data_IF_470738971458
#
_entry.id   IF_470738971458
#
_cell.length_a   1.000
_cell.length_b   1.000
_cell.length_c   1.000
_cell.angle_alpha   90.00
_cell.angle_beta   90.00
_cell.angle_gamma   90.00
#
_symmetry.space_group_name_H-M   'P 1'
#
loop_
_entity.id
_entity.type
_entity.pdbx_description
1 polymer ?
#
# COMPACT_ATOMS: atom_id res chain seq x y z
N UNK A 1 8.03 13.32 -10.06
CA UNK A 1 6.52 13.41 -9.74
C UNK A 1 5.60 13.09 -9.99
N UNK A 2 4.65 12.45 -9.64
CA UNK A 2 3.55 12.88 -10.38
C UNK A 2 2.67 14.19 -10.34
N UNK A 3 2.31 15.01 -11.44
CA UNK A 3 1.96 16.26 -10.45
C UNK A 3 0.76 16.11 -9.70
N UNK A 4 -0.23 15.28 -9.53
CA UNK A 4 -1.19 14.91 -8.43
C UNK A 4 -0.75 14.83 -7.05
N UNK A 5 0.33 14.15 -6.90
CA UNK A 5 1.00 13.90 -5.81
C UNK A 5 1.94 15.45 -5.34
N UNK A 6 2.64 15.93 -6.32
CA UNK A 6 3.49 17.22 -6.24
C UNK A 6 2.61 18.47 -5.79
N UNK A 7 1.24 18.48 -5.74
CA UNK A 7 0.42 19.69 -5.37
C UNK A 7 0.33 19.28 -4.16
N UNK A 8 -0.13 17.95 -3.24
CA UNK A 8 -0.24 17.58 -2.29
C UNK A 8 0.48 17.87 -1.06
N UNK A 9 2.02 17.85 -1.43
CA UNK A 9 3.21 17.24 -1.20
C UNK A 9 3.66 18.48 -1.02
N UNK A 10 3.33 19.50 -1.10
CA UNK A 10 3.91 21.31 -0.82
C UNK A 10 2.50 21.73 -0.09
N UNK A 11 1.54 20.95 0.20
CA UNK A 11 0.29 21.39 1.31
C UNK A 11 1.27 20.89 2.48
N UNK A 12 1.86 19.67 2.54
CA UNK A 12 2.27 19.50 3.74
C UNK A 12 3.23 20.18 4.49
N UNK A 13 3.41 21.61 4.16
CA UNK A 13 4.22 22.23 4.43
C UNK A 13 3.65 23.49 4.90
N UNK A 14 2.17 23.45 4.75
CA UNK A 14 1.01 24.32 5.43
C UNK A 14 1.33 25.23 6.88
N UNK A 15 0.71 26.19 6.64
CA UNK A 15 0.85 26.89 8.35
C UNK A 15 -0.70 26.37 8.85
N UNK A 16 -1.33 26.20 8.33
CA UNK A 16 -2.97 25.51 8.89
C UNK A 16 -2.87 23.55 8.69
N UNK A 17 -3.27 23.49 10.57
CA UNK A 17 -2.84 21.89 10.96
C UNK A 17 -4.13 21.69 9.52
N UNK A 18 -5.35 21.74 9.61
CA UNK A 18 -6.68 21.82 8.71
C UNK A 18 -5.47 21.20 7.13
N UNK A 19 -4.95 22.25 6.64
CA UNK A 19 -4.65 21.72 5.07
C UNK A 19 -3.54 20.81 5.26
N UNK A 20 -2.79 20.74 6.53
CA UNK A 20 -1.67 19.53 6.69
C UNK A 20 -2.39 17.97 6.24
N UNK A 21 -3.72 18.25 7.41
CA UNK A 21 -4.00 17.09 7.48
C UNK A 21 -5.02 16.39 6.25
N UNK A 22 -5.45 17.81 6.11
CA UNK A 22 -6.00 17.22 4.59
C UNK A 22 -5.58 16.49 3.38
N UNK A 23 -4.59 17.38 2.88
CA UNK A 23 -3.35 16.84 2.06
C UNK A 23 -2.43 15.45 2.50
N UNK A 24 -2.21 15.00 3.62
CA UNK A 24 -2.12 13.72 3.49
C UNK A 24 -3.29 12.39 3.75
N UNK A 25 -5.20 13.21 3.74
CA UNK A 25 -5.59 12.03 3.57
C UNK A 25 -6.13 12.15 1.74
N UNK A 26 -5.70 13.34 0.97
CA UNK A 26 -5.84 13.18 -0.25
C UNK A 26 -4.31 12.45 -0.90
N UNK A 27 -3.27 11.99 -0.35
CA UNK A 27 -2.23 11.69 -0.54
C UNK A 27 -2.20 10.16 0.02
N UNK A 28 -3.19 9.58 0.72
CA UNK A 28 -3.43 8.60 0.86
C UNK A 28 -4.31 7.95 0.04
N UNK A 29 -5.35 8.83 -0.10
CA UNK A 29 -6.61 8.10 -1.20
C UNK A 29 -5.81 7.83 -2.81
N UNK A 30 -4.65 9.06 -3.04
CA UNK A 30 -4.53 8.66 -4.30
C UNK A 30 -3.34 7.58 -3.92
N UNK A 31 -3.11 6.65 -3.27
CA UNK A 31 -2.42 6.06 -2.76
C UNK A 31 -0.82 5.24 -3.20
N UNK A 32 -0.06 6.49 -4.01
CA UNK A 32 1.27 6.76 -4.76
C UNK A 32 2.18 6.14 -3.79
N UNK A 33 3.33 5.12 -4.08
CA UNK A 33 4.44 5.07 -2.91
C UNK A 33 5.05 6.57 -3.26
N UNK A 34 5.29 7.63 -3.97
CA UNK A 34 6.09 8.52 -4.16
C UNK A 34 5.62 9.17 -2.93
N UNK A 35 4.56 9.14 -2.04
CA UNK A 35 4.31 9.94 -1.01
C UNK A 35 4.40 9.66 0.31
N UNK A 36 5.36 8.11 0.19
CA UNK A 36 6.29 8.04 1.28
C UNK A 36 6.81 8.78 2.25
N UNK A 37 8.02 8.99 1.51
CA UNK A 37 8.93 10.08 2.30
C UNK A 37 8.67 10.95 2.51
N UNK A 38 7.96 11.79 2.11
CA UNK A 38 7.09 13.04 2.28
C UNK A 38 6.00 12.59 3.61
N UNK A 39 5.49 12.15 4.24
CA UNK A 39 4.79 11.46 4.94
C UNK A 39 5.39 10.90 6.43
N UNK A 40 6.73 10.45 6.31
CA UNK A 40 7.57 10.15 6.96
C UNK A 40 8.18 11.30 7.26
N UNK A 41 8.72 12.10 6.68
CA UNK A 41 8.91 13.29 7.10
C UNK A 41 8.32 13.86 7.90
N UNK A 42 7.09 14.31 7.66
CA UNK A 42 5.99 14.85 8.63
C UNK A 42 5.57 13.94 9.62
N UNK A 43 5.90 12.97 9.68
CA UNK A 43 5.62 12.21 11.23
C UNK A 43 6.88 12.02 11.76
N UNK A 44 8.16 12.94 11.20
CA UNK A 44 9.42 13.17 12.19
C UNK A 44 9.21 14.73 12.45
N UNK A 45 8.49 15.26 11.52
CA UNK A 45 8.92 16.87 11.72
C UNK A 45 7.46 17.63 12.21
N UNK A 46 6.10 16.78 11.97
CA UNK A 46 5.35 17.75 12.42
C UNK A 46 5.24 18.19 13.60
N UNK A 47 4.52 19.98 14.43
CA UNK A 47 4.83 20.02 15.51
C UNK A 47 3.61 19.41 15.93
N UNK A 48 2.54 19.29 15.28
CA UNK A 48 1.21 18.61 15.61
C UNK A 48 1.23 17.07 16.04
N UNK A 49 1.15 16.56 17.45
CA UNK A 49 1.08 15.04 17.36
C UNK A 49 0.26 14.62 16.49
N UNK A 50 -0.69 14.90 16.71
CA UNK A 50 -2.09 13.65 15.59
C UNK A 50 -1.99 14.17 14.15
N UNK A 51 -1.28 15.14 13.62
CA UNK A 51 -0.66 14.97 12.40
C UNK A 51 0.30 14.06 12.31
N UNK A 52 1.65 14.42 12.72
CA UNK A 52 2.47 12.55 13.04
C UNK A 52 1.38 11.68 13.45
N UNK A 53 0.79 11.31 13.80
CA UNK A 53 -0.11 9.71 13.91
C UNK A 53 -0.80 9.72 12.86
N UNK A 54 -1.24 10.42 12.47
CA UNK A 54 -2.42 10.60 11.03
C UNK A 54 -1.13 10.37 9.58
N UNK A 55 -0.15 10.90 9.41
CA UNK A 55 1.31 10.82 8.76
C UNK A 55 1.76 9.21 8.61
N UNK A 56 1.81 8.80 9.98
CA UNK A 56 2.47 7.84 9.91
C UNK A 56 1.08 6.24 9.57
N UNK A 57 -0.16 6.94 10.01
CA UNK A 57 -1.14 5.63 9.35
C UNK A 57 -1.30 5.52 7.94
N UNK A 58 -1.66 6.87 7.38
CA UNK A 58 -1.28 7.18 5.89
C UNK A 58 -0.42 6.60 5.23
N UNK A 59 0.76 6.60 5.68
CA UNK A 59 2.44 6.07 5.04
C UNK A 59 1.94 4.67 5.45
N UNK A 60 1.52 3.82 6.38
CA UNK A 60 1.31 2.37 6.47
C UNK A 60 0.30 2.04 5.75
N UNK A 61 -1.00 2.29 5.41
CA UNK A 61 -2.04 1.89 4.38
C UNK A 61 -1.22 1.69 2.66
N UNK A 62 -0.49 2.92 2.38
CA UNK A 62 -0.20 2.99 1.22
C UNK A 62 0.89 2.15 0.98
N UNK A 63 1.83 1.81 1.97
CA UNK A 63 3.18 1.01 1.93
C UNK A 63 2.44 -0.75 2.23
N UNK A 64 1.76 -0.96 2.96
CA UNK A 64 0.50 -2.22 2.66
C UNK A 64 -0.37 -2.68 1.50
N UNK A 65 -0.84 -1.16 1.29
CA UNK A 65 -1.81 -1.84 -0.25
C UNK A 65 -0.53 -1.90 -1.75
N UNK A 66 0.62 -1.04 -1.66
CA UNK A 66 1.45 -1.41 -2.45
C UNK A 66 2.43 -2.58 -2.48
N UNK A 67 2.63 -2.97 -1.16
CA UNK A 67 2.97 -4.78 -1.11
C UNK A 67 1.89 -5.83 -1.22
N UNK A 68 0.55 -5.51 -1.31
CA UNK A 68 -0.65 -6.05 -1.28
C UNK A 68 -0.34 -6.39 -2.64
N UNK A 69 -0.06 -5.07 -3.77
CA UNK A 69 -0.36 -5.24 -5.22
C UNK A 69 0.86 -5.99 -5.70
N UNK A 70 1.92 -5.50 -5.23
CA UNK A 70 2.83 -6.32 -5.65
C UNK A 70 2.71 -8.31 -5.54
N UNK A 71 2.26 -8.25 -4.37
CA UNK A 71 2.47 -10.07 -4.30
C UNK A 71 0.96 -10.53 -5.05
N UNK A 72 0.12 -9.94 -5.87
CA UNK A 72 -1.09 -10.17 -6.29
C UNK A 72 -0.49 -10.03 -8.00
N UNK A 73 0.60 -9.04 -7.75
CA UNK A 73 1.67 -9.30 -9.44
C UNK A 73 2.27 -10.03 -9.67
N UNK A 74 2.96 -10.40 -8.62
CA UNK A 74 4.05 -11.57 -8.86
C UNK A 74 3.62 -13.17 -8.78
N UNK A 75 2.22 -12.95 -8.45
CA UNK A 75 1.29 -13.89 -8.64
C UNK A 75 1.99 -15.30 -7.87
N UNK A 76 1.29 -16.89 -8.18
CA UNK A 76 1.74 -17.57 -7.32
C UNK A 76 3.18 -18.30 -7.32
N UNK A 77 4.14 -18.37 -6.33
CA UNK A 77 5.54 -18.84 -6.31
C UNK A 77 5.20 -19.84 -7.16
N UNK A 78 6.02 -20.49 -7.63
CA UNK A 78 6.64 -21.63 -8.47
C UNK A 78 6.47 -23.06 -7.43
N UNK A 79 6.70 -23.10 -6.35
CA UNK A 79 6.36 -23.86 -5.33
C UNK A 79 4.76 -24.19 -5.34
N UNK A 80 4.27 -22.56 -5.33
CA UNK A 80 2.48 -22.65 -4.95
C UNK A 80 2.16 -23.43 -5.91
N UNK A 81 2.06 -23.01 -7.67
CA UNK A 81 1.70 -23.66 -8.49
C UNK A 81 2.03 -25.14 -8.87
N UNK A 82 4.01 -25.33 -8.50
CA UNK A 82 3.88 -26.85 -8.31
C UNK A 82 3.06 -27.87 -7.16
N UNK A 83 2.37 -26.86 -6.19
CA UNK A 83 1.70 -27.91 -5.33
C UNK A 83 -0.07 -27.79 -4.98
N UNK A 84 -0.14 -27.06 -5.77
CA UNK A 84 -1.59 -26.41 -6.94
C UNK A 84 -1.63 -27.66 -7.88
N UNK A 85 -0.69 -28.00 -8.85
CA UNK A 85 -0.73 -28.80 -9.88
C UNK A 85 -0.57 -30.39 -9.52
N UNK A 86 0.17 -30.67 -8.06
CA UNK A 86 0.08 -32.37 -7.78
C UNK A 86 -1.37 -32.45 -7.10
N UNK A 87 -1.72 -31.61 -6.46
CA UNK A 87 -3.10 -31.55 -5.37
C UNK A 87 -4.62 -31.98 -6.65
N UNK A 88 -4.57 -31.08 -8.10
CA UNK A 88 -5.26 -31.11 -9.09
C UNK A 88 -5.11 -32.66 -9.81
N UNK A 89 -3.82 -33.13 -9.93
CA UNK A 89 -3.44 -34.82 -10.38
C UNK A 89 -3.96 -35.51 -9.37
N UNK A 90 -4.14 -35.48 -7.86
CA UNK A 90 -4.16 -36.25 -7.08
C UNK A 90 -6.13 -36.50 -7.10
N UNK A 91 -6.38 -35.00 -7.53
CA UNK A 91 -8.00 -35.08 -7.48
C UNK A 91 -8.63 -35.74 -8.55
N UNK A 92 -7.87 -35.63 -9.89
CA UNK A 92 -8.56 -36.16 -11.00
C UNK A 92 -8.33 -37.72 -10.94
N UNK A 93 -7.02 -38.46 -10.62
CA UNK A 93 -6.34 -39.78 -10.12
C UNK A 93 -8.21 -40.24 -9.04
N UNK A 94 -8.48 -39.95 -8.57
CA UNK A 94 -9.26 -40.02 -8.08
C UNK A 94 -10.77 -40.30 -8.37
N UNK A 95 -10.94 -39.35 -8.39
CA UNK A 95 -11.70 -39.26 -9.86
C UNK A 95 -12.63 -40.29 -10.85
N UNK A 96 -11.36 -40.32 -11.60
CA UNK A 96 -10.70 -41.24 -12.98
C UNK A 96 -10.93 -42.44 -11.98
N UNK A 97 -10.19 -43.11 -10.80
CA UNK A 97 -10.54 -44.57 -10.04
C UNK A 97 -12.13 -44.75 -9.47
N UNK A 98 -13.19 -43.64 -9.97
CA UNK A 98 -14.35 -44.06 -8.82
C UNK A 98 -15.19 -44.17 -10.19
N UNK A 99 -14.75 -44.05 -11.48
CA UNK A 99 -15.56 -44.79 -12.79
C UNK A 99 -15.47 -45.98 -13.04
#
# INVERSE_FOLDING_TARGET
>A
MNPRIAAWVSRLKDASVTVRREAIQELEAIGDPEALIPLAQVFCTDPDPETRLLAQKSGKVIYFNQLRKQQLESGASEEERRRAAEILAKAQAKKLRRR
#
